data_IF_452826934121
#
_entry.id   IF_452826934121
#
_cell.length_a   1.000
_cell.length_b   1.000
_cell.length_c   1.000
_cell.angle_alpha   90.00
_cell.angle_beta   90.00
_cell.angle_gamma   90.00
#
_symmetry.space_group_name_H-M   'P 1'
#
loop_
_entity.id
_entity.type
_entity.pdbx_description
1 polymer ?
#
# COMPACT_ATOMS: atom_id res chain seq x y z
N UNK A 1 32.19 57.67 -43.73
CA UNK A 1 31.53 57.03 -42.49
C UNK A 1 30.70 57.26 -41.40
N UNK A 2 30.03 56.71 -41.54
CA UNK A 2 28.60 57.92 -40.96
C UNK A 2 27.69 57.45 -40.18
N UNK A 3 27.56 58.96 -39.27
CA UNK A 3 26.95 59.11 -38.26
C UNK A 3 25.25 58.85 -38.78
N UNK A 4 24.46 58.46 -37.15
CA UNK A 4 23.15 58.09 -37.22
C UNK A 4 21.98 58.92 -38.22
N UNK A 5 21.02 58.10 -38.34
CA UNK A 5 19.56 58.50 -38.03
C UNK A 5 18.18 57.89 -37.47
N UNK A 6 17.49 58.17 -37.28
CA UNK A 6 16.36 57.76 -36.94
C UNK A 6 15.27 57.12 -38.24
N UNK A 7 14.04 56.35 -38.06
CA UNK A 7 12.60 56.93 -37.74
C UNK A 7 11.97 54.93 -38.08
N UNK A 8 11.28 54.63 -36.89
CA UNK A 8 9.75 54.87 -36.52
C UNK A 8 8.70 54.05 -37.38
N UNK A 9 7.69 53.44 -36.41
CA UNK A 9 6.36 52.74 -36.51
C UNK A 9 6.20 51.55 -37.77
N UNK A 10 5.44 50.99 -36.53
CA UNK A 10 4.65 49.60 -37.31
C UNK A 10 5.79 48.00 -38.07
N UNK A 11 5.28 46.78 -36.58
CA UNK A 11 3.76 46.46 -36.25
C UNK A 11 3.76 45.75 -35.20
N UNK A 12 3.42 45.65 -33.69
CA UNK A 12 3.74 44.88 -32.69
C UNK A 12 2.57 43.77 -32.95
N UNK A 13 3.35 42.52 -32.71
CA UNK A 13 2.76 40.82 -32.75
C UNK A 13 3.28 40.71 -31.24
N UNK A 14 2.43 40.65 -30.29
CA UNK A 14 2.44 40.48 -28.99
C UNK A 14 2.67 38.88 -28.73
N UNK A 15 2.82 37.88 -29.48
CA UNK A 15 2.24 36.26 -29.23
C UNK A 15 3.34 35.78 -29.75
N UNK A 16 4.99 35.67 -29.29
CA UNK A 16 6.07 34.84 -29.22
C UNK A 16 6.60 34.95 -28.27
N UNK A 17 6.87 34.09 -27.39
CA UNK A 17 7.84 34.01 -26.19
C UNK A 17 9.79 33.80 -26.96
N UNK A 18 10.00 34.51 -27.49
CA UNK A 18 11.76 34.40 -27.56
C UNK A 18 12.54 33.29 -26.12
N UNK A 19 12.91 32.27 -27.37
CA UNK A 19 13.59 31.45 -26.50
C UNK A 19 15.28 31.59 -26.99
N UNK A 20 15.58 31.67 -25.40
CA UNK A 20 17.77 31.58 -25.65
C UNK A 20 18.16 31.18 -26.83
N UNK A 21 19.45 31.28 -27.39
CA UNK A 21 19.92 31.03 -28.62
C UNK A 21 20.82 29.47 -27.79
N UNK A 22 20.32 28.11 -28.04
CA UNK A 22 20.91 26.77 -27.69
C UNK A 22 22.16 26.41 -28.29
N UNK A 23 23.45 26.73 -27.69
CA UNK A 23 24.61 26.53 -28.42
C UNK A 23 24.88 24.76 -27.73
N UNK A 24 24.84 23.98 -29.39
CA UNK A 24 24.84 22.80 -29.27
C UNK A 24 26.48 22.13 -28.39
N UNK A 25 26.16 21.85 -27.19
CA UNK A 25 27.03 21.05 -26.46
C UNK A 25 27.14 19.65 -26.74
N UNK A 26 27.99 19.22 -27.01
CA UNK A 26 28.75 17.88 -27.48
C UNK A 26 28.69 17.03 -25.67
N UNK A 27 28.25 16.07 -25.43
CA UNK A 27 28.44 15.48 -24.40
C UNK A 27 28.83 14.14 -24.63
N UNK A 28 29.14 13.34 -23.91
CA UNK A 28 29.47 12.09 -24.45
C UNK A 28 29.01 10.79 -24.28
N UNK A 29 28.28 9.90 -25.14
CA UNK A 29 27.87 8.58 -24.91
C UNK A 29 26.75 8.94 -23.60
N UNK A 30 25.55 8.67 -24.39
CA UNK A 30 24.25 8.25 -23.95
C UNK A 30 23.92 6.81 -24.44
N UNK A 31 23.67 5.65 -23.71
CA UNK A 31 23.81 4.50 -24.48
C UNK A 31 22.78 4.50 -25.25
N UNK A 32 23.13 3.75 -26.06
CA UNK A 32 22.12 3.96 -27.59
C UNK A 32 21.17 3.96 -27.80
N UNK A 33 20.22 4.72 -28.12
CA UNK A 33 18.19 5.05 -28.37
C UNK A 33 18.18 3.57 -28.88
N UNK A 34 17.60 2.36 -28.20
CA UNK A 34 17.05 1.40 -28.80
C UNK A 34 16.03 1.68 -29.57
N UNK A 35 16.37 0.98 -30.87
CA UNK A 35 15.38 0.83 -32.18
C UNK A 35 14.30 -0.13 -32.26
N UNK A 36 13.31 -0.12 -32.02
CA UNK A 36 12.55 -0.94 -32.69
C UNK A 36 11.99 -1.30 -34.13
N UNK A 37 12.89 -3.11 -34.31
CA UNK A 37 12.64 -2.97 -35.78
C UNK A 37 11.17 -3.99 -35.86
N UNK A 38 10.71 -3.70 -37.48
CA UNK A 38 10.11 -4.22 -37.82
C UNK A 38 10.10 -6.28 -37.72
N UNK A 39 9.11 -6.84 -37.28
CA UNK A 39 9.24 -8.72 -37.33
C UNK A 39 9.40 -9.05 -39.14
N UNK A 40 8.78 -8.28 -39.72
CA UNK A 40 9.12 -8.66 -41.50
C UNK A 40 10.20 -7.98 -42.00
N UNK A 41 10.31 -6.75 -42.07
CA UNK A 41 11.09 -5.65 -42.90
C UNK A 41 11.58 -5.47 -42.03
N UNK A 42 12.67 -4.30 -43.31
CA UNK A 42 13.96 -3.71 -42.24
C UNK A 42 13.37 -2.43 -41.36
N UNK A 43 12.78 -2.14 -41.78
CA UNK A 43 11.82 -0.69 -40.86
C UNK A 43 12.15 -0.65 -39.14
N UNK A 44 12.32 0.22 -38.65
CA UNK A 44 12.76 0.75 -37.77
C UNK A 44 12.44 1.98 -36.89
N UNK A 45 12.22 2.05 -35.71
CA UNK A 45 11.21 3.12 -35.39
C UNK A 45 11.99 3.51 -34.07
N UNK A 46 12.26 4.71 -33.45
CA UNK A 46 13.22 4.74 -32.27
C UNK A 46 11.51 4.30 -30.75
N UNK A 47 11.98 3.36 -29.61
CA UNK A 47 11.25 2.65 -28.89
C UNK A 47 9.85 3.79 -28.36
N UNK A 48 10.32 5.34 -28.00
CA UNK A 48 9.24 6.15 -27.73
C UNK A 48 8.25 6.49 -28.70
N UNK A 49 8.18 5.97 -29.75
CA UNK A 49 7.38 5.99 -31.27
C UNK A 49 6.62 4.47 -31.64
N UNK A 50 6.62 3.29 -30.36
CA UNK A 50 6.34 2.30 -30.57
C UNK A 50 4.72 2.24 -31.38
N UNK A 51 3.92 3.17 -30.99
CA UNK A 51 2.52 2.89 -32.34
C UNK A 51 2.77 3.33 -33.54
N UNK A 52 3.53 4.21 -33.88
CA UNK A 52 3.78 3.72 -35.77
C UNK A 52 4.61 2.90 -35.97
N UNK A 53 5.36 2.22 -35.26
CA UNK A 53 5.72 0.66 -35.21
C UNK A 53 4.47 -0.62 -35.75
N UNK A 54 3.14 -0.06 -34.41
CA UNK A 54 2.65 -1.03 -34.12
C UNK A 54 1.58 -0.91 -35.35
N UNK A 55 1.29 0.05 -35.97
CA UNK A 55 0.36 0.72 -36.93
C UNK A 55 1.14 0.10 -38.11
N UNK A 56 2.46 0.23 -38.05
CA UNK A 56 2.80 -0.39 -39.28
C UNK A 56 2.69 -1.88 -39.48
N UNK A 57 2.62 -2.79 -38.52
CA UNK A 57 2.67 -4.06 -38.44
C UNK A 57 1.42 -4.71 -38.70
N UNK A 58 0.31 -3.98 -38.36
CA UNK A 58 -0.91 -3.80 -38.63
C UNK A 58 -1.44 -3.63 -40.08
N UNK A 59 -0.62 -2.63 -40.40
CA UNK A 59 -1.36 -2.32 -42.01
C UNK A 59 -0.31 -2.84 -43.17
N UNK A 60 0.97 -2.84 -42.75
CA UNK A 60 1.89 -3.78 -43.93
C UNK A 60 1.55 -5.07 -44.06
N UNK A 61 1.17 -5.75 -42.38
CA UNK A 61 1.62 -7.26 -42.17
C UNK A 61 0.55 -7.82 -41.43
N UNK A 62 -0.44 -7.28 -41.29
CA UNK A 62 -1.71 -7.61 -41.19
C UNK A 62 -1.25 -8.44 -39.55
N UNK A 63 -0.34 -8.09 -39.15
CA UNK A 63 -0.10 -8.58 -37.26
C UNK A 63 -1.11 -7.47 -36.43
N UNK A 64 -0.86 -8.30 -35.21
CA UNK A 64 -1.66 -7.55 -34.17
C UNK A 64 -1.31 -8.01 -32.83
N UNK A 65 -0.18 -7.30 -31.91
CA UNK A 65 -0.34 -8.27 -30.95
C UNK A 65 -0.70 -7.30 -29.89
N UNK A 66 -1.30 -8.26 -29.12
CA UNK A 66 -2.15 -7.85 -28.17
C UNK A 66 -1.72 -7.82 -26.78
N UNK A 67 -2.04 -6.73 -25.88
CA UNK A 67 -1.52 -6.17 -24.67
C UNK A 67 -0.15 -5.77 -24.91
N UNK A 68 0.24 -4.99 -25.91
CA UNK A 68 1.72 -4.74 -25.77
C UNK A 68 2.23 -3.71 -24.63
N UNK A 69 0.96 -3.12 -24.05
CA UNK A 69 1.36 -2.64 -22.53
C UNK A 69 2.09 -3.57 -21.05
N UNK A 70 1.31 -4.87 -21.46
CA UNK A 70 2.17 -5.93 -20.13
C UNK A 70 3.45 -6.27 -20.90
N UNK A 71 4.39 -6.09 -22.22
CA UNK A 71 5.31 -6.28 -22.66
C UNK A 71 6.69 -6.03 -21.73
N UNK A 72 7.20 -6.69 -21.04
CA UNK A 72 8.64 -5.91 -20.38
C UNK A 72 9.44 -5.27 -21.09
N UNK A 73 9.74 -6.00 -22.11
CA UNK A 73 10.81 -5.63 -22.66
C UNK A 73 10.58 -5.79 -24.56
N UNK A 74 9.81 -4.97 -25.02
CA UNK A 74 8.99 -4.77 -26.67
C UNK A 74 10.70 -4.92 -27.44
N UNK A 75 11.14 -4.20 -27.40
CA UNK A 75 12.83 -4.44 -28.39
C UNK A 75 13.20 -6.10 -28.00
N UNK A 76 13.28 -6.35 -27.11
CA UNK A 76 13.84 -8.17 -27.13
C UNK A 76 12.68 -9.05 -27.27
N UNK A 77 11.65 -8.63 -27.07
CA UNK A 77 10.15 -9.49 -27.50
C UNK A 77 10.15 -9.37 -29.12
N UNK A 78 10.36 -8.10 -29.49
CA UNK A 78 10.63 -8.48 -31.48
C UNK A 78 11.68 -8.74 -32.12
N UNK A 79 12.82 -9.25 -31.00
CA UNK A 79 13.64 -9.33 -31.37
C UNK A 79 13.96 -11.29 -32.16
N UNK A 80 12.87 -11.62 -30.60
CA UNK A 80 12.75 -13.00 -30.56
C UNK A 80 11.78 -13.23 -31.68
N UNK A 81 10.49 -12.74 -31.67
CA UNK A 81 9.51 -12.96 -32.58
C UNK A 81 10.32 -13.32 -33.84
N UNK A 82 11.09 -12.08 -34.22
CA UNK A 82 11.71 -12.02 -35.79
C UNK A 82 12.44 -12.93 -36.01
N UNK A 83 12.97 -13.22 -35.49
CA UNK A 83 13.53 -14.70 -35.52
C UNK A 83 12.82 -16.66 -35.54
N UNK A 84 12.09 -16.47 -34.79
CA UNK A 84 11.20 -17.53 -34.74
C UNK A 84 9.80 -17.14 -36.04
N UNK A 85 9.86 -16.54 -36.55
CA UNK A 85 8.90 -16.32 -37.89
C UNK A 85 9.56 -16.42 -39.12
N UNK A 86 10.66 -16.37 -39.03
CA UNK A 86 11.85 -17.25 -40.28
C UNK A 86 11.73 -18.12 -39.98
N UNK A 87 11.77 -19.14 -39.30
CA UNK A 87 11.91 -20.88 -38.68
C UNK A 87 10.72 -21.46 -38.92
N UNK A 88 9.56 -20.81 -38.70
CA UNK A 88 7.91 -21.19 -38.90
C UNK A 88 6.93 -20.48 -39.30
N UNK A 89 5.93 -21.42 -39.85
CA UNK A 89 5.11 -20.15 -40.32
C UNK A 89 3.80 -19.61 -39.37
N UNK A 90 3.47 -18.17 -39.63
CA UNK A 90 2.70 -17.20 -38.66
C UNK A 90 1.67 -17.93 -37.84
N UNK A 91 0.97 -19.25 -38.45
CA UNK A 91 -0.19 -19.64 -38.66
C UNK A 91 -0.21 -20.97 -36.97
N UNK A 92 1.49 -21.47 -37.08
CA UNK A 92 1.82 -22.01 -35.57
C UNK A 92 1.55 -21.50 -34.42
N UNK A 93 1.96 -19.79 -34.37
CA UNK A 93 2.02 -19.30 -33.08
C UNK A 93 1.04 -17.90 -33.06
N UNK A 94 0.30 -17.76 -34.32
CA UNK A 94 -0.73 -16.61 -34.12
C UNK A 94 -2.05 -16.91 -34.63
N UNK A 95 -2.83 -16.42 -34.01
CA UNK A 95 -4.56 -16.71 -33.92
C UNK A 95 -5.09 -16.04 -35.38
N UNK A 96 -5.58 -16.71 -36.20
CA UNK A 96 -6.10 -16.46 -37.48
C UNK A 96 -7.27 -15.51 -37.23
N UNK A 97 -7.47 -13.78 -37.50
CA UNK A 97 -8.96 -13.58 -37.81
C UNK A 97 -9.56 -13.58 -38.91
N UNK A 98 -10.19 -13.84 -39.40
CA UNK A 98 -10.99 -13.32 -40.82
C UNK A 98 -11.56 -12.49 -40.65
N UNK A 99 -11.80 -11.60 -41.34
CA UNK A 99 -12.30 -10.26 -41.24
C UNK A 99 -13.36 -10.67 -42.67
N UNK A 100 -14.62 -10.29 -42.52
CA UNK A 100 -15.60 -10.48 -43.04
C UNK A 100 -16.06 -11.58 -43.91
N UNK A 101 -15.99 -12.64 -42.45
CA UNK A 101 -16.45 -14.58 -43.31
C UNK A 101 -17.31 -14.80 -43.47
N UNK A 102 -18.69 -13.79 -44.00
CA UNK A 102 -19.36 -13.48 -45.08
C UNK A 102 -19.78 -12.78 -46.15
N UNK A 103 -18.42 -12.43 -46.37
CA UNK A 103 -18.59 -11.63 -47.63
C UNK A 103 -18.25 -12.36 -48.79
N UNK A 104 -17.63 -12.02 -50.16
CA UNK A 104 -16.93 -12.51 -51.53
C UNK A 104 -15.12 -12.79 -50.93
N UNK A 105 -14.84 -14.04 -51.30
CA UNK A 105 -13.84 -14.50 -50.95
C UNK A 105 -12.64 -13.60 -51.60
N UNK A 106 -13.02 -12.67 -52.42
CA UNK A 106 -11.85 -11.54 -52.42
C UNK A 106 -12.02 -10.39 -51.69
N UNK A 107 -12.77 -10.35 -50.69
CA UNK A 107 -12.40 -9.12 -49.89
C UNK A 107 -12.57 -9.83 -48.39
N UNK A 108 -12.45 -11.21 -48.08
CA UNK A 108 -11.74 -11.81 -47.00
C UNK A 108 -10.13 -11.94 -46.23
N UNK A 109 -9.66 -10.84 -45.55
CA UNK A 109 -8.56 -10.82 -45.48
C UNK A 109 -8.09 -11.09 -43.91
N UNK A 110 -7.09 -12.47 -43.78
CA UNK A 110 -6.62 -12.57 -42.87
C UNK A 110 -5.67 -12.16 -41.69
N UNK A 111 -5.98 -11.37 -40.65
CA UNK A 111 -5.25 -10.92 -39.84
C UNK A 111 -4.89 -12.05 -38.30
N UNK A 112 -3.61 -12.00 -38.05
CA UNK A 112 -2.56 -12.65 -37.28
C UNK A 112 -2.89 -11.99 -36.04
N UNK A 113 -3.24 -12.61 -34.64
CA UNK A 113 -3.21 -12.07 -33.61
C UNK A 113 -1.75 -12.95 -32.59
N UNK A 114 -0.88 -11.87 -32.01
CA UNK A 114 -0.07 -12.77 -31.18
C UNK A 114 -0.42 -12.19 -30.01
N UNK A 115 -0.91 -13.43 -29.69
CA UNK A 115 -1.72 -13.30 -27.88
C UNK A 115 -1.29 -14.23 -26.61
N UNK A 116 -1.14 -13.61 -25.53
CA UNK A 116 -1.30 -14.56 -24.24
C UNK A 116 -1.95 -15.88 -24.26
N UNK A 117 -2.42 -16.36 -24.81
CA UNK A 117 -3.41 -17.46 -25.08
C UNK A 117 -2.44 -18.48 -25.00
N UNK A 118 -1.55 -18.10 -26.12
CA UNK A 118 -0.31 -18.88 -26.67
C UNK A 118 0.56 -19.32 -25.81
N UNK A 119 0.98 -20.94 -25.50
CA UNK A 119 1.74 -21.09 -24.86
C UNK A 119 3.12 -20.56 -24.60
N UNK A 120 3.51 -20.08 -26.08
CA UNK A 120 5.05 -19.57 -26.34
C UNK A 120 5.38 -18.32 -25.98
N UNK A 121 3.98 -17.48 -26.79
CA UNK A 121 4.03 -16.29 -26.41
C UNK A 121 3.99 -15.85 -25.06
N UNK A 122 2.82 -16.69 -24.00
CA UNK A 122 3.29 -16.54 -22.84
C UNK A 122 4.52 -16.67 -21.54
N UNK A 123 5.20 -17.72 -22.50
CA UNK A 123 6.35 -18.25 -21.89
C UNK A 123 7.35 -17.20 -22.25
N UNK A 124 7.30 -16.42 -23.30
CA UNK A 124 8.69 -15.27 -23.24
C UNK A 124 8.16 -13.82 -23.02
N UNK A 125 6.48 -13.62 -22.66
CA UNK A 125 6.10 -12.67 -21.23
C UNK A 125 6.57 -12.77 -20.11
N UNK A 126 6.78 -14.25 -20.00
CA UNK A 126 6.68 -14.15 -18.23
C UNK A 126 8.39 -14.54 -18.05
N UNK A 127 8.79 -15.15 -19.02
CA UNK A 127 10.68 -14.49 -18.80
C UNK A 127 11.16 -13.47 -19.09
N UNK A 128 10.51 -12.25 -20.14
CA UNK A 128 11.24 -10.91 -20.01
C UNK A 128 10.97 -10.15 -18.71
N UNK A 129 9.40 -10.29 -18.29
CA UNK A 129 9.57 -10.02 -16.93
C UNK A 129 10.14 -10.78 -15.73
N UNK A 130 10.64 -11.67 -15.75
CA UNK A 130 11.13 -12.45 -14.71
C UNK A 130 12.30 -11.60 -14.71
N UNK A 131 12.77 -11.54 -15.74
CA UNK A 131 14.80 -11.11 -15.96
C UNK A 131 14.30 -9.50 -15.35
N UNK A 132 13.61 -9.00 -15.50
CA UNK A 132 13.25 -7.45 -15.36
C UNK A 132 12.54 -7.34 -14.09
N UNK A 133 11.93 -8.05 -12.91
CA UNK A 133 12.23 -8.19 -11.64
C UNK A 133 13.37 -8.56 -11.27
N UNK A 134 14.22 -9.52 -11.53
CA UNK A 134 15.69 -10.06 -11.37
C UNK A 134 16.42 -8.71 -11.41
N UNK A 135 16.35 -7.72 -11.93
CA UNK A 135 16.95 -6.86 -12.85
C UNK A 135 16.49 -5.20 -11.36
N UNK A 136 15.58 -5.44 -11.38
CA UNK A 136 14.71 -4.50 -10.57
C UNK A 136 15.37 -4.99 -8.71
N UNK A 137 14.73 -5.89 -8.59
CA UNK A 137 15.52 -6.43 -6.97
C UNK A 137 16.96 -6.59 -6.79
N UNK A 138 17.83 -6.49 -8.08
CA UNK A 138 18.90 -6.59 -7.98
C UNK A 138 19.43 -4.67 -7.44
N UNK A 139 18.68 -4.22 -8.48
CA UNK A 139 19.28 -2.65 -8.20
C UNK A 139 18.32 -2.39 -7.16
N UNK A 140 17.28 -2.55 -6.36
CA UNK A 140 16.81 -2.58 -4.74
C UNK A 140 17.60 -2.56 -3.76
N UNK A 141 18.64 -4.19 -4.10
CA UNK A 141 19.56 -4.27 -3.26
C UNK A 141 20.74 -3.46 -3.15
N UNK A 142 21.28 -3.00 -4.18
CA UNK A 142 22.44 -2.34 -4.23
C UNK A 142 21.87 -1.09 -3.41
N UNK A 143 20.73 -0.47 -4.07
CA UNK A 143 20.16 0.42 -3.24
C UNK A 143 20.02 0.78 -1.52
N UNK A 144 19.93 0.07 -1.39
CA UNK A 144 19.39 -0.75 0.26
C UNK A 144 20.93 -0.52 1.05
N UNK A 145 22.17 -1.23 0.12
CA UNK A 145 23.60 -1.25 1.00
C UNK A 145 24.04 -0.13 0.46
N UNK A 146 23.72 0.90 -0.65
CA UNK A 146 24.07 1.88 -0.97
C UNK A 146 24.49 2.72 0.23
N UNK A 147 25.84 3.64 0.66
CA UNK A 147 26.06 4.36 1.64
C UNK A 147 26.67 5.93 1.27
N UNK A 148 26.68 5.75 -0.34
CA UNK A 148 27.08 6.90 -0.89
C UNK A 148 26.10 8.06 -1.43
N UNK A 149 25.07 7.36 -0.69
CA UNK A 149 23.51 8.72 -1.69
C UNK A 149 24.00 10.34 -0.54
N UNK A 150 24.08 10.83 -1.31
CA UNK A 150 24.17 12.24 -0.94
C UNK A 150 22.96 13.39 -1.91
N UNK A 151 22.14 13.61 -0.60
CA UNK A 151 21.04 14.80 -1.57
C UNK A 151 20.38 15.71 -0.30
N UNK A 152 20.18 17.14 -0.89
CA UNK A 152 19.64 18.07 0.12
C UNK A 152 17.85 17.82 -0.40
N UNK A 153 17.22 18.12 0.77
CA UNK A 153 15.49 17.91 0.99
C UNK A 153 14.99 18.57 0.13
N UNK A 154 14.30 18.33 -0.22
CA UNK A 154 13.55 19.54 -1.57
C UNK A 154 12.72 19.93 -1.10
N UNK A 155 12.08 19.82 -0.09
CA UNK A 155 11.41 21.42 0.99
C UNK A 155 12.17 21.91 2.30
N UNK A 156 13.32 21.62 2.55
CA UNK A 156 14.12 22.47 3.45
C UNK A 156 15.76 22.54 2.90
N UNK A 157 16.53 22.94 3.87
CA UNK A 157 18.03 23.03 3.68
C UNK A 157 18.67 22.27 4.50
N UNK A 158 17.92 20.66 4.73
CA UNK A 158 18.61 19.72 5.32
C UNK A 158 19.43 18.75 4.08
N UNK A 159 20.78 18.71 4.45
CA UNK A 159 21.55 17.99 3.38
C UNK A 159 21.37 16.25 4.49
N UNK A 160 21.43 15.54 3.38
CA UNK A 160 21.46 13.98 4.47
C UNK A 160 22.45 13.29 3.23
N UNK A 161 23.41 12.57 3.72
CA UNK A 161 24.02 11.68 3.65
C UNK A 161 23.98 10.20 3.90
N UNK A 162 24.65 9.20 3.42
CA UNK A 162 24.89 8.04 3.91
C UNK A 162 23.38 6.80 3.08
N UNK A 163 22.32 6.61 3.67
CA UNK A 163 21.49 6.09 3.38
C UNK A 163 20.09 6.46 2.91
N UNK A 164 19.48 6.26 1.79
CA UNK A 164 18.35 7.07 1.02
C UNK A 164 17.69 7.12 1.97
N UNK A 165 17.08 5.79 2.88
CA UNK A 165 15.80 5.96 3.98
C UNK A 165 16.23 7.00 4.93
N UNK A 166 17.57 7.37 4.97
CA UNK A 166 17.19 8.77 5.91
C UNK A 166 16.74 9.78 5.40
N UNK A 167 16.46 10.08 4.03
CA UNK A 167 16.08 11.33 3.86
C UNK A 167 14.43 11.36 3.27
N UNK A 168 14.45 9.95 2.99
CA UNK A 168 12.81 9.81 2.56
C UNK A 168 12.33 9.76 4.45
N UNK A 169 12.49 9.52 5.44
CA UNK A 169 11.97 9.32 6.76
C UNK A 169 11.76 10.57 7.20
N UNK A 170 13.06 11.62 6.48
CA UNK A 170 12.92 12.72 7.19
C UNK A 170 11.50 13.51 6.36
N UNK A 171 11.49 13.02 5.15
CA UNK A 171 10.16 13.83 4.43
C UNK A 171 9.01 13.36 5.27
N UNK A 172 8.89 12.20 5.52
CA UNK A 172 7.60 12.06 6.30
C UNK A 172 7.16 12.39 7.51
N UNK A 173 8.43 12.28 7.97
CA UNK A 173 8.58 13.05 9.52
C UNK A 173 8.00 14.33 9.91
N UNK A 174 9.36 15.33 9.14
CA UNK A 174 9.39 16.97 9.52
C UNK A 174 8.61 17.43 8.45
N UNK A 175 8.05 17.29 7.45
CA UNK A 175 7.71 17.60 5.98
C UNK A 175 5.87 16.71 5.91
N UNK A 176 5.50 15.26 6.59
CA UNK A 176 4.57 14.85 6.88
C UNK A 176 4.15 14.55 5.23
N UNK A 177 5.34 14.78 4.18
CA UNK A 177 5.29 14.01 2.74
C UNK A 177 5.92 12.46 2.60
N UNK A 178 4.78 11.81 2.28
CA UNK A 178 4.86 10.19 2.14
C UNK A 178 5.11 9.67 1.17
N UNK A 179 5.83 9.20 0.42
CA UNK A 179 5.83 8.54 -1.30
C UNK A 179 6.35 6.96 -1.01
N UNK A 180 5.83 6.66 0.41
CA UNK A 180 6.00 5.10 0.69
C UNK A 180 7.12 4.76 1.57
N UNK A 181 7.19 3.70 1.79
CA UNK A 181 8.32 2.84 2.14
C UNK A 181 9.90 2.90 1.53
N UNK A 182 11.25 3.48 1.84
CA UNK A 182 12.23 3.54 1.59
C UNK A 182 12.48 2.03 0.73
N UNK A 183 12.35 0.58 1.63
CA UNK A 183 12.34 -0.30 0.93
C UNK A 183 11.48 -0.74 -0.64
N UNK A 184 10.51 0.06 -0.75
CA UNK A 184 9.39 0.02 -1.60
C UNK A 184 9.74 0.49 -3.03
N UNK A 185 10.63 1.41 -2.64
CA UNK A 185 11.17 2.07 -3.98
C UNK A 185 12.03 1.48 -5.03
N UNK A 186 12.33 2.06 -6.11
CA UNK A 186 12.98 1.41 -6.90
C UNK A 186 13.64 2.58 -8.00
N UNK A 187 15.03 2.86 -8.08
CA UNK A 187 15.30 3.96 -9.03
C UNK A 187 15.27 5.05 -8.11
N UNK A 188 15.98 5.11 -6.54
CA UNK A 188 15.49 6.38 -6.23
C UNK A 188 15.77 7.53 -6.19
N UNK A 189 17.02 7.87 -6.99
CA UNK A 189 17.34 9.00 -7.58
C UNK A 189 16.91 9.44 -8.57
N UNK A 190 16.35 8.76 -9.71
CA UNK A 190 15.60 9.14 -11.16
C UNK A 190 13.91 9.46 -10.15
N UNK A 191 13.75 9.03 -9.29
CA UNK A 191 12.60 9.43 -8.69
C UNK A 191 12.67 10.37 -8.39
N UNK A 192 13.49 11.02 -7.19
CA UNK A 192 13.57 11.84 -6.75
C UNK A 192 14.03 13.36 -7.77
N UNK A 193 14.94 12.96 -8.26
CA UNK A 193 14.69 14.10 -9.89
C UNK A 193 13.34 14.06 -10.71
N UNK A 194 12.77 13.53 -11.26
CA UNK A 194 11.46 13.48 -11.19
C UNK A 194 10.28 14.62 -10.51
N UNK A 195 10.57 14.52 -8.89
CA UNK A 195 9.51 14.96 -8.25
C UNK A 195 10.52 16.68 -8.53
N UNK A 196 12.04 16.75 -8.19
CA UNK A 196 12.41 18.12 -8.47
C UNK A 196 11.90 18.46 -9.23
N UNK A 197 12.21 18.01 -10.38
CA UNK A 197 11.97 19.03 -11.98
C UNK A 197 10.58 18.96 -11.57
N UNK A 198 9.50 18.59 -11.25
CA UNK A 198 7.91 18.49 -11.15
C UNK A 198 7.67 20.25 -10.25
N UNK A 199 8.49 19.93 -8.96
CA UNK A 199 8.52 21.08 -8.40
C UNK A 199 9.04 22.22 -9.17
N UNK A 200 10.45 22.46 -9.71
CA UNK A 200 11.10 23.34 -10.35
C UNK A 200 10.45 24.35 -11.11
N UNK A 201 9.23 23.04 -11.70
CA UNK A 201 8.52 23.74 -13.39
C UNK A 201 7.38 23.93 -12.48
N UNK A 202 7.34 24.05 -10.94
CA UNK A 202 6.09 25.17 -10.57
C UNK A 202 4.53 24.08 -10.21
N UNK A 203 4.65 22.84 -11.04
CA UNK A 203 3.79 21.62 -10.56
C UNK A 203 3.64 20.99 -8.90
N UNK A 204 2.09 20.71 -9.07
CA UNK A 204 1.91 20.27 -7.33
C UNK A 204 1.73 18.98 -7.90
N UNK A 205 2.34 17.70 -7.05
CA UNK A 205 2.86 16.20 -7.05
C UNK A 205 1.56 15.76 -6.84
N UNK A 206 0.29 16.11 -6.61
CA UNK A 206 -0.71 15.76 -6.15
C UNK A 206 -2.06 16.11 -7.04
N UNK A 207 -2.09 17.29 -7.25
CA UNK A 207 -3.05 17.70 -8.03
C UNK A 207 -2.68 17.96 -9.36
N UNK A 208 -1.42 18.12 -9.82
CA UNK A 208 -1.24 18.40 -10.74
C UNK A 208 -0.77 19.69 -11.69
N UNK A 209 -1.41 20.98 -10.99
CA UNK A 209 -1.92 22.22 -11.08
C UNK A 209 -0.48 22.62 -10.97
N UNK A 210 -0.12 23.82 -12.18
CA UNK A 210 1.01 24.82 -12.11
C UNK A 210 0.39 25.60 -11.42
N UNK A 211 1.69 26.34 -10.85
CA UNK A 211 1.73 27.76 -10.10
C UNK A 211 2.66 28.83 -10.54
N UNK A 212 2.58 30.09 -10.16
CA UNK A 212 3.30 31.06 -10.87
C UNK A 212 5.01 31.44 -10.22
N UNK A 213 4.52 31.02 -8.61
CA UNK A 213 6.15 31.03 -7.68
C UNK A 213 6.24 29.52 -7.00
N UNK A 214 6.81 29.48 -6.66
CA UNK A 214 7.20 28.54 -5.77
C UNK A 214 6.81 28.68 -4.39
N UNK A 215 6.82 29.56 -3.85
CA UNK A 215 5.83 30.27 -2.36
C UNK A 215 4.75 29.68 -2.29
N UNK A 216 3.78 30.08 -3.82
CA UNK A 216 2.46 29.79 -3.96
C UNK A 216 1.85 28.49 -3.91
N UNK A 217 2.92 27.77 -4.60
CA UNK A 217 2.90 26.54 -4.66
C UNK A 217 3.35 25.97 -3.00
N UNK A 218 4.31 25.93 -2.11
CA UNK A 218 4.67 25.26 -1.28
C UNK A 218 2.96 25.95 -0.23
N UNK A 219 2.45 27.15 -0.36
CA UNK A 219 1.70 27.66 0.46
C UNK A 219 0.22 26.67 -0.01
N UNK A 220 -0.15 26.48 -1.38
CA UNK A 220 -1.48 25.61 -1.71
C UNK A 220 -0.83 24.16 -1.04
N UNK A 221 0.05 23.27 -1.46
CA UNK A 221 0.39 22.10 -0.62
C UNK A 221 0.19 22.15 0.79
N UNK A 222 0.76 22.59 1.55
CA UNK A 222 0.13 23.44 2.51
C UNK A 222 -0.96 23.47 3.66
N UNK A 223 -1.70 24.32 2.53
CA UNK A 223 -3.28 24.60 2.99
C UNK A 223 -4.29 23.78 2.77
N UNK A 224 -3.92 23.05 1.36
CA UNK A 224 -4.69 21.52 0.76
C UNK A 224 -4.18 20.40 1.36
N UNK A 225 -2.82 20.01 2.78
CA UNK A 225 -2.79 18.92 3.09
C UNK A 225 -2.18 17.84 1.50
N UNK A 226 -2.14 18.45 0.01
CA UNK A 226 -1.16 17.89 -0.85
C UNK A 226 0.81 17.34 -0.23
N UNK A 227 -0.27 16.27 0.67
CA UNK A 227 1.01 15.80 1.44
C UNK A 227 1.36 14.21 0.66
N UNK A 228 0.64 13.92 -0.43
CA UNK A 228 1.00 12.87 -0.74
C UNK A 228 1.35 12.68 -2.52
N UNK A 229 2.20 12.17 -3.12
CA UNK A 229 2.02 11.81 -4.44
C UNK A 229 0.24 11.73 -5.03
N UNK A 230 0.21 11.86 -6.83
CA UNK A 230 -0.71 11.48 -6.99
C UNK A 230 -0.82 9.91 -7.27
N UNK A 231 -1.41 9.65 -7.16
CA UNK A 231 -1.42 7.41 -7.06
C UNK A 231 -1.99 7.16 -8.35
N UNK A 232 -2.61 7.92 -9.24
CA UNK A 232 -3.63 7.60 -10.46
C UNK A 232 -2.56 8.20 -11.89
N UNK A 233 -1.02 8.99 -11.59
CA UNK A 233 -0.28 9.36 -12.50
C UNK A 233 1.16 7.67 -12.99
N UNK A 234 0.30 7.12 -13.52
CA UNK A 234 1.34 5.81 -14.41
C UNK A 234 2.92 6.28 -14.26
N UNK A 235 3.21 7.26 -14.38
CA UNK A 235 4.84 7.71 -15.46
C UNK A 235 5.60 7.52 -13.57
N UNK A 236 4.76 7.23 -12.23
CA UNK A 236 5.29 7.31 -11.05
C UNK A 236 5.75 5.49 -10.82
N UNK A 237 4.65 4.71 -11.04
CA UNK A 237 4.68 3.21 -11.16
C UNK A 237 5.78 2.31 -11.02
N UNK A 238 6.48 2.82 -12.00
CA UNK A 238 8.14 2.38 -12.12
C UNK A 238 9.10 2.54 -11.18
N UNK A 239 8.62 3.30 -10.28
CA UNK A 239 9.57 3.64 -9.18
C UNK A 239 8.81 2.61 -7.95
N UNK A 240 7.90 1.96 -7.79
CA UNK A 240 7.81 1.07 -6.87
C UNK A 240 7.42 -0.55 -7.38
N UNK A 241 8.28 -1.22 -6.38
CA UNK A 241 8.80 -2.65 -6.73
C UNK A 241 7.38 -3.28 -6.60
N UNK A 242 6.21 -3.29 -6.38
CA UNK A 242 4.95 -3.88 -6.86
C UNK A 242 4.49 -3.87 -8.27
N UNK A 243 4.84 -2.89 -8.19
CA UNK A 243 4.05 -3.17 -10.62
C UNK A 243 5.59 -3.68 -11.02
N UNK A 244 6.31 -4.04 -10.56
CA UNK A 244 7.26 -5.64 -11.22
C UNK A 244 6.92 -6.84 -10.67
N UNK A 245 6.47 -7.17 -9.92
CA UNK A 245 5.88 -8.59 -8.89
C UNK A 245 4.66 -9.40 -9.55
N UNK A 246 3.62 -8.38 -10.20
CA UNK A 246 2.47 -9.42 -10.31
C UNK A 246 2.38 -8.84 -12.47
N UNK A 247 1.91 -9.86 -13.15
CA UNK A 247 2.20 -9.41 -14.56
C UNK A 247 0.35 -9.34 -15.07
N UNK A 248 0.66 -7.55 -15.15
CA UNK A 248 -0.27 -6.99 -15.75
C UNK A 248 -1.32 -6.26 -14.77
N UNK A 249 -0.84 -5.93 -13.10
CA UNK A 249 -1.35 -5.55 -12.20
C UNK A 249 -0.55 -4.36 -12.27
N UNK A 250 -1.20 -3.39 -11.94
CA UNK A 250 -0.53 -2.54 -11.42
C UNK A 250 -1.04 -1.96 -9.95
N UNK A 251 -0.29 -1.32 -9.04
CA UNK A 251 -0.43 -1.34 -7.71
C UNK A 251 -2.03 -0.88 -7.57
N UNK A 252 -2.61 -0.29 -8.02
CA UNK A 252 -4.01 0.53 -7.80
C UNK A 252 -4.80 -1.45 -7.17
N UNK A 253 -4.49 -2.08 -8.49
CA UNK A 253 -5.35 -3.18 -8.97
C UNK A 253 -4.13 -4.23 -7.85
N UNK A 254 -3.68 -4.11 -7.51
CA UNK A 254 -3.12 -5.19 -6.35
C UNK A 254 -3.54 -4.50 -4.96
N UNK A 255 -3.43 -3.46 -4.75
CA UNK A 255 -4.47 -3.07 -3.75
C UNK A 255 -6.08 -3.29 -3.53
N UNK A 256 -6.28 -3.37 -4.50
CA UNK A 256 -8.09 -3.30 -4.84
C UNK A 256 -8.22 -4.76 -4.77
N UNK A 257 -7.79 -5.70 -4.81
CA UNK A 257 -7.35 -7.59 -4.57
C UNK A 257 -7.57 -7.82 -3.32
N UNK A 258 -6.55 -6.82 -2.20
CA UNK A 258 -5.94 -7.20 -0.84
C UNK A 258 -7.21 -6.57 -0.38
N UNK A 259 -8.12 -6.06 -0.72
CA UNK A 259 -9.44 -5.69 0.02
C UNK A 259 -10.84 -6.82 -0.71
N UNK A 260 -10.41 -7.46 -1.38
CA UNK A 260 -11.52 -7.97 -2.42
C UNK A 260 -11.33 -9.37 -1.85
N UNK A 261 -9.96 -10.13 -1.41
CA UNK A 261 -9.76 -11.42 -1.07
C UNK A 261 -10.09 -12.10 0.77
N UNK A 262 -10.25 -11.26 1.23
CA UNK A 262 -11.15 -11.22 2.97
C UNK A 262 -12.56 -11.38 2.55
N UNK A 263 -12.73 -12.41 1.77
CA UNK A 263 -14.46 -12.77 1.97
C UNK A 263 -14.49 -14.03 1.23
N UNK A 264 -13.91 -15.36 1.97
CA UNK A 264 -15.08 -16.05 1.98
C UNK A 264 -14.62 -17.24 0.96
N UNK A 265 -13.84 -18.21 1.03
CA UNK A 265 -13.65 -19.27 1.51
C UNK A 265 -12.63 -20.61 0.95
N UNK A 266 -12.11 -21.71 2.18
CA UNK A 266 -11.39 -22.61 2.24
C UNK A 266 -9.82 -22.55 2.61
N UNK A 267 -10.20 -23.04 3.96
CA UNK A 267 -9.19 -23.80 4.59
C UNK A 267 -7.63 -23.83 4.66
N UNK A 268 -7.37 -22.20 4.90
CA UNK A 268 -5.94 -21.62 4.87
C UNK A 268 -5.19 -22.41 6.50
N UNK A 269 -4.68 -23.32 5.91
CA UNK A 269 -3.25 -24.13 6.81
C UNK A 269 -2.31 -23.31 7.26
N UNK A 270 -2.93 -22.92 8.91
CA UNK A 270 -2.33 -21.74 9.44
C UNK A 270 -1.46 -22.50 10.60
N UNK A 271 -1.30 -23.97 9.71
CA UNK A 271 -0.22 -24.81 10.98
C UNK A 271 1.39 -24.29 10.41
N UNK A 272 1.49 -23.69 9.54
CA UNK A 272 3.04 -22.76 9.54
C UNK A 272 3.74 -21.70 10.03
N UNK A 273 2.68 -20.58 10.66
CA UNK A 273 2.62 -19.89 11.45
C UNK A 273 3.30 -20.12 12.77
N UNK A 274 4.51 -20.36 13.07
CA UNK A 274 5.05 -21.13 14.81
C UNK A 274 4.75 -19.87 15.33
N UNK A 275 3.72 -19.91 16.39
CA UNK A 275 3.49 -18.77 17.12
C UNK A 275 4.58 -18.57 17.95
N UNK A 276 5.02 -17.32 18.23
CA UNK A 276 6.38 -17.31 19.08
C UNK A 276 5.73 -17.04 20.05
N UNK A 277 6.54 -17.82 21.50
CA UNK A 277 5.70 -18.65 22.96
C UNK A 277 5.62 -16.99 23.42
N UNK A 278 4.36 -16.90 23.65
CA UNK A 278 3.65 -15.36 24.44
C UNK A 278 3.78 -15.36 25.84
N UNK A 279 4.85 -15.15 26.24
CA UNK A 279 5.08 -15.36 27.90
C UNK A 279 3.96 -14.44 28.57
N UNK A 280 3.41 -15.11 29.43
CA UNK A 280 2.59 -14.30 30.20
C UNK A 280 2.23 -14.11 31.63
N UNK A 281 2.52 -13.26 31.70
CA UNK A 281 3.18 -12.08 32.75
C UNK A 281 2.30 -12.08 34.08
N UNK A 282 2.50 -12.30 35.24
CA UNK A 282 1.84 -12.77 36.67
C UNK A 282 1.19 -11.16 37.39
N UNK A 283 -0.18 -11.28 37.43
CA UNK A 283 -1.01 -10.38 37.86
C UNK A 283 -0.02 -9.51 39.19
N UNK A 284 0.50 -10.02 40.19
CA UNK A 284 1.13 -9.46 40.79
C UNK A 284 2.57 -9.06 41.06
N UNK A 285 3.28 -9.35 40.33
CA UNK A 285 4.94 -9.39 40.15
C UNK A 285 5.57 -9.90 38.61
N UNK A 286 6.65 -9.59 38.42
CA UNK A 286 7.35 -9.66 37.01
C UNK A 286 7.87 -10.31 36.73
N UNK A 287 7.42 -11.84 37.74
CA UNK A 287 7.57 -13.15 36.50
C UNK A 287 6.91 -13.64 35.67
N UNK A 288 7.81 -13.90 34.59
CA UNK A 288 7.03 -14.20 33.39
C UNK A 288 6.92 -15.92 32.87
N UNK A 289 6.11 -16.73 32.29
CA UNK A 289 5.96 -17.71 32.40
C UNK A 289 5.61 -18.39 30.54
N UNK A 290 6.12 -19.44 29.73
CA UNK A 290 5.80 -20.00 28.96
C UNK A 290 4.32 -20.88 28.60
N UNK A 291 3.96 -20.97 29.85
CA UNK A 291 2.82 -22.12 30.04
C UNK A 291 2.00 -21.60 30.97
N UNK A 292 0.49 -21.80 30.67
CA UNK A 292 -0.73 -20.90 32.16
C UNK A 292 -0.68 -22.00 32.86
N UNK A 293 -0.41 -23.60 33.36
CA UNK A 293 0.15 -23.92 33.97
C UNK A 293 0.78 -23.28 35.19
N UNK A 294 2.13 -23.17 34.52
CA UNK A 294 2.75 -22.38 35.48
C UNK A 294 2.67 -20.50 35.99
N UNK A 295 1.78 -19.99 35.26
CA UNK A 295 1.59 -18.77 36.06
C UNK A 295 0.38 -19.08 36.97
N UNK A 296 -0.48 -20.08 36.68
CA UNK A 296 -1.29 -20.32 37.45
C UNK A 296 -0.81 -21.06 39.13
N UNK A 297 0.08 -21.51 38.90
CA UNK A 297 0.60 -22.59 40.27
C UNK A 297 1.41 -21.06 40.69
N UNK A 298 2.43 -20.51 40.22
CA UNK A 298 2.98 -19.17 40.60
C UNK A 298 1.86 -18.84 41.27
N UNK A 299 1.13 -18.14 41.16
CA UNK A 299 -0.19 -16.77 41.39
C UNK A 299 -0.66 -17.67 42.98
N UNK A 300 -0.93 -19.14 42.99
CA UNK A 300 -1.52 -20.09 43.83
C UNK A 300 -0.15 -19.94 45.07
N UNK A 301 1.17 -20.23 44.60
CA UNK A 301 2.03 -20.41 45.34
C UNK A 301 2.64 -19.42 46.07
N UNK A 302 3.28 -18.42 45.46
CA UNK A 302 3.77 -16.92 45.73
C UNK A 302 2.84 -15.74 45.94
N UNK A 303 1.40 -15.66 45.70
CA UNK A 303 0.96 -14.60 45.91
C UNK A 303 -0.66 -15.36 46.92
N UNK A 304 -1.13 -16.41 46.80
CA UNK A 304 -2.12 -17.14 47.25
C UNK A 304 -3.33 -16.53 46.76
N UNK A 305 -3.14 -16.58 45.49
CA UNK A 305 -4.23 -15.79 44.97
C UNK A 305 -4.48 -16.98 43.53
N UNK A 306 -6.25 -17.14 43.66
CA UNK A 306 -6.37 -18.60 42.97
C UNK A 306 -7.45 -18.12 41.82
N UNK A 307 -6.90 -17.62 40.51
CA UNK A 307 -8.00 -17.27 39.87
C UNK A 307 -9.19 -18.30 39.32
N UNK A 308 -8.87 -19.61 39.42
CA UNK A 308 -9.67 -20.32 38.90
C UNK A 308 -10.78 -20.62 39.92
N UNK A 309 -10.25 -20.62 41.44
CA UNK A 309 -11.38 -20.52 42.30
C UNK A 309 -12.08 -19.44 42.30
N UNK A 310 -11.43 -18.16 41.69
CA UNK A 310 -12.86 -17.27 41.94
C UNK A 310 -13.59 -16.90 40.65
N UNK A 311 -12.92 -17.50 39.59
CA UNK A 311 -13.89 -18.02 38.26
C UNK A 311 -15.15 -18.72 38.46
N UNK A 312 -14.73 -19.50 39.44
CA UNK A 312 -15.60 -20.95 40.10
C UNK A 312 -16.70 -20.34 40.92
N UNK A 313 -16.37 -19.72 42.02
CA UNK A 313 -17.35 -19.09 42.97
C UNK A 313 -18.00 -17.82 42.27
N UNK A 314 -17.45 -17.22 41.39
CA UNK A 314 -17.95 -16.05 41.16
C UNK A 314 -19.27 -16.10 39.57
N UNK A 315 -19.05 -17.33 38.99
CA UNK A 315 -19.75 -18.02 37.95
C UNK A 315 -19.09 -17.01 36.57
N UNK A 316 -17.96 -16.38 36.52
CA UNK A 316 -17.67 -15.32 35.77
C UNK A 316 -17.87 -16.08 33.75
N UNK A 317 -18.17 -14.59 33.20
CA UNK A 317 -17.91 -15.18 31.65
C UNK A 317 -16.78 -14.98 31.39
N UNK A 318 -16.36 -14.90 30.01
CA UNK A 318 -15.18 -14.29 29.43
C UNK A 318 -14.81 -13.43 29.62
N UNK A 319 -15.62 -12.21 28.97
CA UNK A 319 -15.80 -10.99 28.79
C UNK A 319 -15.09 -10.26 30.54
N UNK A 320 -16.09 -10.87 31.68
CA UNK A 320 -16.53 -10.26 32.96
C UNK A 320 -14.64 -10.78 33.67
N UNK A 321 -14.19 -12.16 32.97
CA UNK A 321 -12.71 -12.08 33.85
C UNK A 321 -11.91 -11.61 32.82
N UNK A 322 -11.79 -11.12 31.58
CA UNK A 322 -11.01 -10.07 31.24
C UNK A 322 -11.09 -8.38 31.74
N UNK A 323 -12.44 -8.26 32.15
CA UNK A 323 -12.19 -6.76 33.05
C UNK A 323 -11.93 -7.20 34.42
N UNK A 324 -12.20 -8.10 34.97
CA UNK A 324 -11.29 -8.12 35.97
C UNK A 324 -9.90 -8.33 35.88
N UNK A 325 -9.45 -9.47 35.29
CA UNK A 325 -8.35 -9.02 35.19
C UNK A 325 -7.28 -7.45 35.10
N UNK A 326 -8.15 -7.05 34.24
CA UNK A 326 -7.97 -5.78 33.86
C UNK A 326 -7.85 -4.89 35.00
N UNK A 327 -9.05 -4.94 35.72
CA UNK A 327 -9.30 -4.08 37.13
C UNK A 327 -8.04 -4.15 37.77
N UNK A 328 -7.75 -5.47 38.36
CA UNK A 328 -7.01 -5.93 38.96
C UNK A 328 -5.11 -5.12 38.72
N UNK A 329 -4.71 -5.13 37.17
CA UNK A 329 -3.72 -5.06 37.19
C UNK A 329 -3.71 -3.26 37.22
N UNK A 330 -5.20 -2.61 37.16
CA UNK A 330 -5.07 -1.41 36.95
C UNK A 330 -5.07 -0.83 38.32
N UNK A 331 -5.26 -1.35 38.94
CA UNK A 331 -5.18 -0.62 40.49
C UNK A 331 -3.80 -1.42 41.34
N UNK A 332 -3.35 -2.40 40.67
CA UNK A 332 -2.02 -2.25 41.27
C UNK A 332 -0.84 -1.51 40.18
N UNK A 333 -0.40 -0.94 39.23
CA UNK A 333 -0.34 0.04 38.40
C UNK A 333 -0.42 1.20 39.13
N UNK A 334 -1.96 1.53 39.62
CA UNK A 334 -1.87 2.69 40.33
C UNK A 334 -1.69 2.81 41.70
N UNK A 335 -0.73 1.83 41.92
CA UNK A 335 -0.56 1.39 43.64
C UNK A 335 -1.31 1.50 44.49
N UNK A 336 -3.12 1.04 44.11
CA UNK A 336 -4.03 1.29 45.15
C UNK A 336 -4.32 -0.27 45.76
N UNK A 337 -4.84 -0.64 46.29
CA UNK A 337 -4.93 -1.98 46.68
C UNK A 337 -6.79 -1.65 46.13
N UNK A 338 -7.02 -2.98 45.41
CA UNK A 338 -8.11 -3.15 45.06
C UNK A 338 -9.38 -3.81 46.08
N UNK A 339 -8.81 -4.11 47.37
CA UNK A 339 -10.23 -4.60 48.51
C UNK A 339 -10.50 -3.32 49.07
N UNK A 340 -9.76 -2.36 49.57
CA UNK A 340 -10.07 -1.45 50.48
C UNK A 340 -9.56 0.16 50.11
N UNK A 341 -9.00 0.20 48.59
CA UNK A 341 -8.78 1.29 47.47
C UNK A 341 -7.56 2.31 48.28
N UNK A 342 -6.88 1.86 49.33
CA UNK A 342 -5.80 2.61 49.65
C UNK A 342 -4.48 2.81 48.90
N UNK A 343 -4.17 4.00 49.11
CA UNK A 343 -2.84 4.21 48.03
C UNK A 343 -1.39 3.66 49.00
N UNK A 344 -0.71 3.64 48.26
CA UNK A 344 0.91 3.16 48.71
C UNK A 344 1.81 3.95 47.94
N UNK A 345 2.80 3.96 48.24
CA UNK A 345 4.28 4.33 47.51
C UNK A 345 4.43 3.60 46.61
N UNK A 346 4.70 2.39 46.42
CA UNK A 346 5.22 1.23 45.45
C UNK A 346 4.13 0.43 45.39
N UNK A 347 4.23 -0.49 44.13
CA UNK A 347 3.85 -1.47 44.58
C UNK A 347 4.12 -2.86 45.64
N UNK A 348 5.13 -2.91 46.04
CA UNK A 348 5.55 -3.72 46.77
C UNK A 348 4.48 -3.34 48.12
N UNK A 349 4.83 -2.63 48.67
CA UNK A 349 3.73 -1.70 49.81
C UNK A 349 2.16 -2.24 49.34
N UNK A 350 1.39 -2.32 48.57
CA UNK A 350 0.42 -2.75 48.38
C UNK A 350 0.51 -4.11 48.33
N UNK A 351 1.11 -5.33 47.55
CA UNK A 351 1.62 -6.41 47.92
C UNK A 351 1.49 -6.77 49.24
N UNK A 352 2.28 -6.23 50.17
CA UNK A 352 2.58 -6.56 51.59
C UNK A 352 1.28 -6.33 52.26
N UNK A 353 0.66 -4.86 51.54
CA UNK A 353 -0.91 -4.95 52.46
C UNK A 353 -1.30 -5.82 51.94
N UNK A 354 -1.54 -6.83 50.79
CA UNK A 354 -2.89 -7.62 50.04
C UNK A 354 -2.52 -8.92 51.31
N UNK A 355 -1.50 -9.29 51.22
CA UNK A 355 -1.10 -10.11 52.42
C UNK A 355 -1.51 -10.45 53.95
N UNK A 356 -1.36 -8.82 54.51
CA UNK A 356 -1.31 -8.52 55.38
C UNK A 356 -2.89 -8.75 56.52
N UNK A 357 -3.62 -7.70 55.31
CA UNK A 357 -5.47 -7.34 55.40
C UNK A 357 -6.11 -8.73 54.95
N UNK A 358 -5.28 -9.61 54.25
CA UNK A 358 -5.94 -10.98 53.83
C UNK A 358 -6.78 -10.11 52.68
N UNK A 359 -7.01 -9.36 51.57
CA UNK A 359 -7.39 -8.78 50.65
C UNK A 359 -7.50 -10.03 49.57
N UNK A 360 -6.63 -10.57 49.54
CA UNK A 360 -5.75 -11.06 47.94
C UNK A 360 -7.20 -12.09 47.24
N UNK A 361 -7.89 -12.52 47.91
CA UNK A 361 -9.15 -13.23 47.35
C UNK A 361 -10.36 -12.37 47.55
N UNK A 362 -10.22 -11.09 48.65
CA UNK A 362 -11.44 -10.30 48.62
C UNK A 362 -11.43 -8.92 47.54
N UNK A 363 -12.39 -9.34 46.48
CA UNK A 363 -12.77 -8.43 45.49
C UNK A 363 -13.90 -7.52 45.90
N UNK A 364 -13.77 -6.82 45.43
CA UNK A 364 -14.76 -5.34 45.39
C UNK A 364 -16.20 -6.14 44.75
N UNK A 365 -17.41 -4.79 45.12
CA UNK A 365 -18.64 -5.62 44.41
C UNK A 365 -18.72 -5.27 43.13
N UNK A 366 -19.12 -6.23 42.13
CA UNK A 366 -18.95 -6.36 40.84
C UNK A 366 -19.63 -5.06 40.43
N UNK A 367 -19.83 -4.41 40.76
CA UNK A 367 -20.47 -2.75 40.10
C UNK A 367 -19.06 -1.87 40.28
N UNK A 368 -18.14 -2.60 40.74
CA UNK A 368 -16.80 -1.39 40.80
C UNK A 368 -15.61 -1.84 39.13
N UNK A 369 -15.59 -2.81 39.28
CA UNK A 369 -14.58 -3.58 38.29
C UNK A 369 -15.77 -4.25 37.34
N UNK A 370 -17.04 -4.43 37.25
CA UNK A 370 -17.56 -4.69 35.88
C UNK A 370 -17.76 -3.64 34.79
N UNK A 371 -17.09 -2.63 35.07
CA UNK A 371 -17.32 -0.72 33.83
C UNK A 371 -16.86 -1.69 32.40
N UNK A 372 -17.04 -0.69 31.84
CA UNK A 372 -16.99 -0.66 30.21
C UNK A 372 -15.27 -0.49 29.79
N UNK A 373 -15.13 0.42 30.74
CA UNK A 373 -13.62 1.28 30.91
C UNK A 373 -12.80 0.09 31.09
N UNK A 374 -13.15 -0.97 31.55
CA UNK A 374 -11.67 -2.46 31.64
C UNK A 374 -11.75 -3.53 30.89
N UNK A 375 -12.73 -3.07 29.93
CA UNK A 375 -12.66 -4.14 28.11
C UNK A 375 -10.96 -3.73 27.70
N UNK A 376 -10.81 -2.17 27.64
CA UNK A 376 -9.46 -2.28 27.24
C UNK A 376 -8.37 -2.63 28.51
N UNK A 377 -7.24 -3.67 27.40
CA UNK A 377 -6.29 -3.50 28.18
C UNK A 377 -5.57 -2.64 28.87
N UNK A 378 -5.05 -3.24 29.91
CA UNK A 378 -4.26 -2.02 30.75
C UNK A 378 -2.69 -2.17 30.45
N UNK A 379 -2.42 -3.17 29.89
CA UNK A 379 -1.38 -3.38 29.20
C UNK A 379 -1.02 -3.95 27.30
N UNK A 380 -0.17 -3.47 26.75
CA UNK A 380 -0.32 -3.91 25.36
C UNK A 380 0.74 -5.23 25.28
N UNK A 381 -0.07 -5.88 24.15
CA UNK A 381 0.08 -7.68 24.35
C UNK A 381 -0.10 -8.58 25.82
N UNK A 382 -1.18 -8.60 26.05
CA UNK A 382 -1.33 -9.03 27.08
C UNK A 382 -1.44 -10.72 27.03
N UNK A 383 -0.85 -11.34 26.67
CA UNK A 383 -1.01 -12.81 26.52
C UNK A 383 -1.70 -13.66 27.96
N UNK A 384 -1.99 -12.94 29.27
CA UNK A 384 -2.75 -13.66 29.58
C UNK A 384 -4.30 -13.55 29.41
N UNK A 385 -4.62 -12.56 28.95
CA UNK A 385 -5.89 -12.25 28.69
C UNK A 385 -6.34 -13.35 27.13
N UNK A 386 -5.67 -13.46 26.72
CA UNK A 386 -5.79 -13.92 24.87
C UNK A 386 -5.94 -15.45 25.21
N UNK A 387 -5.45 -16.23 26.51
CA UNK A 387 -5.52 -17.42 27.28
C UNK A 387 -5.91 -17.75 28.06
N UNK A 388 -7.67 -16.73 28.68
CA UNK A 388 -8.86 -17.29 29.72
C UNK A 388 -9.48 -17.91 28.67
N UNK A 389 -9.71 -18.86 29.67
CA UNK A 389 -10.57 -20.15 29.10
C UNK A 389 -12.54 -19.68 28.89
N UNK A 390 -13.16 -19.70 27.80
CA UNK A 390 -13.92 -19.62 27.76
C UNK A 390 -14.97 -20.93 28.10
N UNK A 391 -15.58 -20.83 29.63
CA UNK A 391 -16.14 -22.37 30.35
C UNK A 391 -17.38 -22.39 29.77
N UNK A 392 -17.78 -22.37 28.26
CA UNK A 392 -18.67 -22.95 27.31
C UNK A 392 -18.60 -23.58 26.00
N UNK A 393 -18.49 -24.63 27.21
CA UNK A 393 -18.78 -26.18 26.71
C UNK A 393 -19.98 -26.50 27.36
N UNK A 394 -20.77 -26.23 26.80
CA UNK A 394 -22.13 -26.99 26.55
C UNK A 394 -23.26 -25.73 25.79
N UNK A 395 -23.81 -26.00 24.48
CA UNK A 395 -25.38 -25.36 24.16
C UNK A 395 -26.02 -25.77 24.73
N UNK A 396 -27.14 -25.12 25.62
CA UNK A 396 -28.63 -25.34 25.96
C UNK A 396 -29.18 -23.91 26.21
N UNK A 397 -29.67 -23.50 25.38
CA UNK A 397 -30.65 -22.01 25.08
C UNK A 397 -31.55 -22.29 26.52
N UNK A 398 -31.03 -20.90 27.47
CA UNK A 398 -32.33 -20.10 28.03
C UNK A 398 -32.10 -18.61 27.59
N UNK A 399 -33.11 -17.92 27.34
CA UNK A 399 -33.59 -16.68 27.43
C UNK A 399 -33.80 -16.32 29.28
N UNK A 400 -32.45 -15.29 29.40
CA UNK A 400 -33.22 -14.80 30.54
C UNK A 400 -31.97 -13.31 30.66
N UNK A 401 -32.53 -12.18 29.89
CA UNK A 401 -32.27 -10.86 30.52
C UNK A 401 -30.83 -10.32 30.27
N UNK A 402 -30.72 -9.98 29.11
CA UNK A 402 -29.44 -8.39 28.33
C UNK A 402 -29.55 -7.25 29.63
N UNK A 403 -29.28 -7.19 30.57
CA UNK A 403 -28.83 -5.45 30.57
C UNK A 403 -27.86 -4.84 29.64
N UNK A 404 -28.90 -4.40 28.70
CA UNK A 404 -28.74 -3.70 26.95
C UNK A 404 -27.24 -2.68 27.53
N UNK A 405 -26.23 -3.36 26.93
CA UNK A 405 -25.03 -2.34 26.77
C UNK A 405 -25.66 -2.01 25.39
N UNK A 406 -25.94 -0.12 25.69
CA UNK A 406 -26.21 0.43 24.55
C UNK A 406 -24.99 0.71 22.83
N UNK A 407 -25.55 -0.02 22.20
CA UNK A 407 -24.75 -0.59 21.21
C UNK A 407 -25.36 0.66 20.10
N UNK A 408 -24.33 2.01 20.35
CA UNK A 408 -24.88 2.94 19.33
C UNK A 408 -24.60 2.53 17.90
N UNK A 409 -24.98 1.86 17.09
CA UNK A 409 -25.44 1.91 15.71
C UNK A 409 -25.28 3.00 15.43
N UNK A 410 -24.30 2.93 14.13
CA UNK A 410 -24.32 4.42 13.54
C UNK A 410 -25.97 4.65 12.78
N UNK A 411 -26.39 5.76 12.46
CA UNK A 411 -27.69 6.15 12.34
C UNK A 411 -27.57 6.23 10.94
N UNK A 412 -28.24 4.76 10.34
CA UNK A 412 -28.64 4.18 8.91
C UNK A 412 -30.17 5.01 8.42
N UNK A 413 -30.62 5.27 9.09
CA UNK A 413 -32.31 5.79 8.92
C UNK A 413 -32.09 6.81 7.71
N UNK A 414 -31.35 7.73 7.33
CA UNK A 414 -30.54 8.38 5.90
C UNK A 414 -30.64 8.22 4.76
N UNK A 415 -29.96 6.27 4.78
CA UNK A 415 -29.62 5.81 3.79
C UNK A 415 -30.37 6.06 2.56
N UNK A 416 -31.21 5.87 2.53
CA UNK A 416 -32.42 6.01 1.65
C UNK A 416 -32.90 7.40 1.01
N UNK A 417 -32.97 8.03 1.89
CA UNK A 417 -32.83 9.77 1.41
C UNK A 417 -31.42 10.47 0.78
N UNK A 418 -30.70 9.80 1.07
CA UNK A 418 -28.71 10.18 0.42
C UNK A 418 -29.37 9.09 -0.66
N UNK A 419 -29.50 8.16 -0.87
CA UNK A 419 -29.74 7.41 -1.96
C UNK A 419 -30.37 7.79 -2.95
N UNK A 420 -31.77 8.72 -2.97
CA UNK A 420 -32.94 9.54 -4.07
C UNK A 420 -32.23 10.76 -4.33
N UNK A 421 -31.38 11.24 -3.27
CA UNK A 421 -30.54 12.81 -3.45
C UNK A 421 -29.30 13.07 -4.04
N UNK A 422 -29.01 11.50 -4.04
CA UNK A 422 -27.42 11.24 -5.01
C UNK A 422 -27.22 11.64 -6.35
N UNK A 423 -26.16 12.80 -6.71
CA UNK A 423 -25.79 13.23 -7.84
C UNK A 423 -25.55 12.11 -8.54
N UNK A 424 -25.13 11.47 -8.89
CA UNK A 424 -25.78 9.66 -9.68
C UNK A 424 -26.85 9.72 -10.18
N UNK A 425 -27.96 9.75 -8.95
CA UNK A 425 -29.70 9.67 -10.17
C UNK A 425 -30.00 10.95 -11.03
N UNK A 426 -29.01 12.24 -10.85
CA UNK A 426 -29.83 13.39 -11.46
C UNK A 426 -28.74 13.10 -12.82
N UNK A 427 -27.81 12.99 -13.15
CA UNK A 427 -26.93 12.68 -13.81
C UNK A 427 -27.78 11.10 -14.86
N UNK A 428 -28.14 10.13 -14.72
CA UNK A 428 -28.40 8.90 -15.25
C UNK A 428 -29.73 9.72 -15.48
N UNK A 429 -30.89 10.74 -14.71
CA UNK A 429 -31.88 11.04 -15.90
C UNK A 429 -31.59 12.70 -17.05
N UNK A 430 -30.49 12.42 -16.51
CA UNK A 430 -30.19 13.78 -17.72
C UNK A 430 -29.92 13.33 -18.80
N UNK A 431 -29.56 11.62 -19.40
CA UNK A 431 -28.77 10.78 -19.89
C UNK A 431 -30.44 10.35 -20.83
N UNK A 432 -31.40 9.73 -19.83
CA UNK A 432 -32.72 9.75 -20.86
C UNK A 432 -33.49 10.22 -21.64
N UNK A 433 -33.82 11.97 -21.66
CA UNK A 433 -34.33 12.68 -22.24
C UNK A 433 -33.60 12.88 -23.52
N UNK A 434 -32.32 12.80 -24.08
CA UNK A 434 -31.53 12.89 -25.46
C UNK A 434 -32.09 11.25 -26.11
N UNK A 435 -33.66 11.11 -26.35
CA UNK A 435 -33.30 9.90 -27.76
C UNK A 435 -34.77 10.50 -28.26
#
# INVERSE_FOLDING_TARGET
MAACTRNRDGDDSILEPLCFPELPSDAPGAPGAELLVCLFCPDSVPQHQKDVLLKHLLLEHKLVIADVKLIADLPKYLLFWRGRFQEQPLTDFCSVIKTNSTGPVEKQEDYFLLCDVLPEDRLLREKLQQRRLEEVLDQQQQEREDSSFQRVCMFCSDEFSGNRSSLLNHMAREHSFSIGLPDNIVYCQQFLDALQMKLDNLQCLYCEKTFRDKTTLKDHMRKKAHRRINGSNSEYDRFYIINYLELGKTWEEVQSEDDRDLGDDGDDDWSDWQAHPVSAVCLFCDHQSETMEQIYTHMKEAHRFDLHQLRTELSLRFYEQVKLVNFIRRQLHQSRCYGCQEAFSCREEVLRHLQAAGHVMTLPHASTWNQPQYFFPTYENDALLCTLSDSDGDERDKTGHSEDVPVIAEDVSDLRALRQSSVLNSLLKSRGSCR
#
